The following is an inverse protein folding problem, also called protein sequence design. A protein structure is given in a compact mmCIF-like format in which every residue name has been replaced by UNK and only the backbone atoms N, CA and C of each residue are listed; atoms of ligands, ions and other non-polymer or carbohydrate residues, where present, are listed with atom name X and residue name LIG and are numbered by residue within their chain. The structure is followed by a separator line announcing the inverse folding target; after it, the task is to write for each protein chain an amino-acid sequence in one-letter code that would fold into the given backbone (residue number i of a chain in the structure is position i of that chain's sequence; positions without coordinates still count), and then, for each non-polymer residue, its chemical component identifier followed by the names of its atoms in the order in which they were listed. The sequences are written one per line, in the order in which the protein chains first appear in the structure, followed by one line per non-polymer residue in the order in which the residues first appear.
data_IF_398136882691
#
_entry.id   IF_398136882691
#
_cell.length_a   1.000
_cell.length_b   1.000
_cell.length_c   1.000
_cell.angle_alpha   90.00
_cell.angle_beta   90.00
_cell.angle_gamma   90.00
#
_symmetry.space_group_name_H-M   'P 1'
#
loop_
_entity.id
_entity.type
_entity.pdbx_description
1 polymer ?
#
# COMPACT_ATOMS: atom_id res chain seq x y z
N UNK A 1 27.25 -22.05 -6.19
CA UNK A 1 27.47 -20.19 -6.29
C UNK A 1 26.49 -19.82 -7.11
N UNK A 2 24.91 -19.39 -6.64
CA UNK A 2 24.00 -19.22 -6.93
C UNK A 2 24.51 -17.27 -7.20
N UNK A 3 24.33 -16.78 -8.82
CA UNK A 3 24.47 -15.58 -8.47
C UNK A 3 23.32 -14.76 -7.65
N UNK A 4 24.43 -13.00 -7.64
CA UNK A 4 23.37 -12.54 -6.64
C UNK A 4 21.94 -11.67 -7.94
N UNK A 5 21.26 -11.89 -7.89
CA UNK A 5 20.36 -11.26 -8.44
C UNK A 5 20.20 -9.78 -7.59
N UNK A 6 20.88 -8.46 -8.50
CA UNK A 6 20.38 -7.68 -7.62
C UNK A 6 19.45 -6.78 -7.31
N UNK A 7 19.00 -6.32 -6.30
CA UNK A 7 17.88 -6.16 -5.53
C UNK A 7 17.60 -4.78 -6.11
N UNK A 8 16.27 -4.43 -6.54
CA UNK A 8 15.38 -3.65 -6.86
C UNK A 8 15.58 -2.30 -6.33
N UNK A 9 15.68 -1.19 -6.76
CA UNK A 9 16.64 0.21 -6.11
C UNK A 9 15.66 0.30 -4.88
N UNK A 10 13.87 0.39 -4.59
CA UNK A 10 13.55 -0.01 -2.89
C UNK A 10 13.85 -0.73 -2.14
N UNK A 11 14.91 -2.40 -2.68
CA UNK A 11 15.44 -2.88 -1.44
C UNK A 11 16.86 -2.12 -1.40
N UNK A 12 17.30 -0.99 -1.40
CA UNK A 12 18.60 -0.80 -0.80
C UNK A 12 18.54 -0.17 0.41
N UNK A 13 18.80 -0.25 1.81
CA UNK A 13 18.70 0.06 3.16
C UNK A 13 18.85 1.43 2.92
N UNK A 14 18.44 2.22 3.30
CA UNK A 14 19.21 3.77 3.67
C UNK A 14 19.74 3.65 4.60
N UNK A 15 21.41 3.67 4.74
CA UNK A 15 22.37 3.69 5.40
C UNK A 15 22.70 2.96 6.81
N UNK A 16 22.55 1.65 7.30
CA UNK A 16 23.12 1.17 8.66
C UNK A 16 21.72 0.38 9.43
N UNK A 17 20.60 1.05 9.10
CA UNK A 17 19.26 0.36 9.28
C UNK A 17 18.95 -1.14 9.15
N UNK A 18 18.24 -1.63 9.58
CA UNK A 18 17.21 -2.70 9.31
C UNK A 18 16.74 -2.35 7.95
N UNK A 19 16.40 -3.63 7.01
CA UNK A 19 15.75 -3.23 5.92
C UNK A 19 14.60 -3.13 5.95
N UNK A 20 13.82 -3.29 7.07
CA UNK A 20 12.37 -3.42 7.09
C UNK A 20 12.29 -1.82 7.72
N UNK A 21 11.57 -0.72 7.50
CA UNK A 21 10.72 0.34 8.18
C UNK A 21 10.75 -0.09 9.80
N UNK A 22 10.62 1.10 10.67
CA UNK A 22 10.22 0.48 12.04
C UNK A 22 8.82 0.19 12.09
N UNK A 23 8.57 -0.63 12.82
CA UNK A 23 6.86 -1.16 12.85
C UNK A 23 6.36 0.08 13.07
N UNK A 24 6.53 1.19 14.16
CA UNK A 24 5.47 2.38 14.53
C UNK A 24 5.61 3.08 12.83
N UNK A 25 6.55 3.23 12.23
CA UNK A 25 6.34 4.26 10.60
C UNK A 25 5.20 3.42 9.80
N UNK A 26 5.07 1.97 10.11
CA UNK A 26 3.98 1.95 9.27
C UNK A 26 2.19 2.29 9.48
N UNK A 27 1.43 2.70 8.49
CA UNK A 27 0.31 3.20 8.76
C UNK A 27 -0.67 2.06 8.78
N UNK A 28 -1.90 1.83 9.31
CA UNK A 28 -2.67 1.11 9.43
C UNK A 28 -3.75 1.14 8.96
N UNK A 29 -4.33 0.58 7.21
CA UNK A 29 -5.92 1.14 7.21
C UNK A 29 -6.28 -0.23 7.52
N UNK A 30 -7.86 -0.27 7.23
CA UNK A 30 -8.97 -1.38 7.89
C UNK A 30 -10.11 -0.56 6.92
N UNK A 31 -10.93 -2.04 6.07
CA UNK A 31 -12.58 -1.82 6.13
C UNK A 31 -13.29 -2.74 7.46
N UNK A 32 -12.91 -2.66 8.08
CA UNK A 32 -13.82 -3.81 9.25
C UNK A 32 -13.68 -5.27 9.09
N UNK A 33 -13.29 -5.27 7.69
CA UNK A 33 -13.12 -6.73 7.36
C UNK A 33 -12.03 -7.45 7.14
N UNK A 34 -11.00 -6.88 6.93
CA UNK A 34 -9.62 -6.70 6.15
C UNK A 34 -8.79 -5.85 6.76
N UNK A 35 -7.44 -6.00 6.47
CA UNK A 35 -6.69 -4.76 6.86
C UNK A 35 -5.16 -4.58 5.55
N UNK A 36 -4.60 -3.42 5.64
CA UNK A 36 -3.37 -3.23 5.62
C UNK A 36 -2.36 -2.57 6.13
N UNK A 37 -1.06 -2.95 6.06
CA UNK A 37 -0.38 -2.05 6.71
C UNK A 37 0.64 -1.60 5.29
N UNK A 38 0.63 0.23 5.40
CA UNK A 38 1.56 1.04 4.75
C UNK A 38 2.73 1.17 4.95
N UNK A 39 3.57 1.20 4.56
CA UNK A 39 5.09 1.81 4.65
C UNK A 39 5.42 3.21 4.12
N UNK A 40 6.20 3.98 4.63
CA UNK A 40 6.04 4.90 4.62
C UNK A 40 6.27 5.67 2.94
N UNK A 41 7.17 4.55 2.32
CA UNK A 41 7.51 5.26 0.77
C UNK A 41 6.69 4.83 -0.43
N UNK A 42 5.40 4.24 0.21
CA UNK A 42 4.28 4.73 -0.71
C UNK A 42 3.49 2.62 -0.39
N UNK A 43 4.91 1.83 -0.02
CA UNK A 43 4.17 0.36 -0.05
C UNK A 43 3.57 -0.39 0.97
N UNK A 44 2.42 -1.02 0.46
CA UNK A 44 1.65 -1.84 0.82
C UNK A 44 2.07 -3.19 1.05
N UNK A 45 2.82 -3.50 2.50
CA UNK A 45 3.58 -4.81 3.21
C UNK A 45 3.44 -5.69 3.36
N UNK A 46 2.19 -5.71 3.88
CA UNK A 46 1.05 -6.46 4.97
C UNK A 46 -0.14 -6.27 4.00
N UNK A 47 -1.22 -7.35 3.48
CA UNK A 47 -2.21 -7.27 3.41
C UNK A 47 -3.27 -8.81 3.22
N UNK A 48 -4.04 -9.28 3.71
CA UNK A 48 -4.61 -10.24 4.06
C UNK A 48 -5.69 -10.32 3.02
N UNK A 49 -6.47 -11.27 2.03
CA UNK A 49 -8.00 -11.32 1.13
C UNK A 49 -8.63 -12.55 1.30
N UNK A 50 -9.71 -12.36 1.55
CA UNK A 50 -10.59 -11.33 1.30
C UNK A 50 -10.39 -10.63 3.03
N UNK A 51 -10.47 -10.93 3.78
CA UNK A 51 -10.26 -11.02 5.29
C UNK A 51 -9.36 -11.06 6.37
N UNK A 52 -9.38 -11.01 7.15
CA UNK A 52 -8.13 -10.12 8.01
C UNK A 52 -7.25 -12.02 8.61
N UNK A 53 -7.74 -12.83 8.71
CA UNK A 53 -7.36 -14.31 8.73
C UNK A 53 -7.28 -15.03 7.65
N UNK A 54 -7.16 -14.87 6.34
CA UNK A 54 -6.89 -14.94 5.44
C UNK A 54 -5.08 -15.18 4.98
N UNK A 55 -4.82 -16.23 3.77
CA UNK A 55 -3.68 -15.83 3.54
C UNK A 55 -3.19 -14.27 2.77
N UNK A 56 -1.88 -14.41 3.37
CA UNK A 56 -1.39 -13.09 2.70
C UNK A 56 -0.89 -12.84 1.20
N UNK A 57 -1.70 -11.95 0.45
CA UNK A 57 -1.38 -11.38 -0.59
C UNK A 57 -0.11 -10.62 -0.73
N UNK A 58 0.21 -9.68 0.44
CA UNK A 58 1.75 -8.96 0.64
C UNK A 58 2.02 -9.54 1.73
N UNK A 59 3.39 -10.26 1.68
CA UNK A 59 3.75 -10.09 3.23
C UNK A 59 5.68 -9.69 2.63
N UNK A 60 5.73 -8.86 2.42
CA UNK A 60 7.48 -7.82 2.56
C UNK A 60 7.41 -7.43 4.09
N UNK A 61 6.74 -7.23 5.02
CA UNK A 61 7.03 -6.97 6.35
C UNK A 61 7.46 -8.03 7.11
N UNK A 62 7.47 -9.40 6.98
CA UNK A 62 8.12 -10.41 6.94
C UNK A 62 9.71 -10.98 6.03
N UNK A 63 8.98 -10.89 4.98
CA UNK A 63 10.50 -11.40 4.19
C UNK A 63 10.16 -10.04 2.90
N UNK A 64 11.26 -9.40 2.55
CA UNK A 64 11.33 -8.27 1.62
C UNK A 64 10.84 -9.10 0.02
N UNK A 65 10.75 -10.59 -0.12
CA UNK A 65 10.74 -11.11 -1.20
C UNK A 65 8.84 -11.67 -1.23
N UNK A 66 7.99 -11.50 -0.05
CA UNK A 66 6.99 -11.95 -0.29
C UNK A 66 5.77 -10.57 -0.67
N UNK A 67 6.52 -10.18 -1.83
CA UNK A 67 5.41 -9.32 -2.28
C UNK A 67 5.17 -7.91 -1.47
N UNK A 68 5.23 -6.94 -2.30
CA UNK A 68 4.35 -5.67 -2.05
C UNK A 68 3.45 -5.05 -3.09
N UNK A 69 2.79 -3.30 -2.71
CA UNK A 69 2.21 -2.81 -3.33
C UNK A 69 2.62 -1.18 -3.47
N UNK A 70 3.84 -0.96 -4.20
CA UNK A 70 4.20 0.26 -4.24
C UNK A 70 3.57 1.20 -5.15
N UNK A 71 2.95 2.52 -4.67
CA UNK A 71 2.60 3.43 -5.59
C UNK A 71 2.90 4.92 -4.58
N UNK A 72 4.10 5.68 -5.80
CA UNK A 72 4.46 6.62 -5.10
C UNK A 72 5.47 7.48 -6.56
N UNK A 73 6.31 8.70 -6.20
CA UNK A 73 6.89 9.11 -7.30
C UNK A 73 8.45 8.21 -7.84
N UNK A 74 8.05 8.31 -9.04
CA UNK A 74 9.58 7.47 -9.45
C UNK A 74 10.65 8.16 -8.90
N UNK A 75 11.06 7.13 -8.52
CA UNK A 75 13.03 7.89 -7.70
C UNK A 75 13.03 8.24 -6.72
N UNK A 76 11.95 8.83 -5.78
CA UNK A 76 12.05 9.27 -4.76
C UNK A 76 11.68 8.48 -3.57
N UNK A 77 11.98 8.10 -2.75
CA UNK A 77 11.12 6.59 -1.58
C UNK A 77 10.79 7.30 -0.55
N UNK A 78 11.86 8.78 0.12
CA UNK A 78 11.17 9.68 1.21
C UNK A 78 10.37 10.66 1.38
N UNK A 79 9.39 10.13 1.54
CA UNK A 79 7.72 10.61 2.15
C UNK A 79 8.44 12.63 2.73
N UNK A 80 7.71 13.64 2.39
CA UNK A 80 7.91 14.89 3.06
C UNK A 80 6.65 14.68 4.38
N UNK A 81 5.83 14.27 3.96
CA UNK A 81 4.90 13.81 5.05
C UNK A 81 4.14 12.92 5.29
N UNK A 82 3.65 11.90 6.17
CA UNK A 82 2.76 10.81 6.30
C UNK A 82 1.78 11.28 7.51
N UNK A 83 0.65 10.93 6.85
CA UNK A 83 -0.47 11.40 8.52
C UNK A 83 -1.36 11.01 7.93
N UNK A 84 -2.22 10.88 9.17
CA UNK A 84 -4.14 10.56 8.87
C UNK A 84 -4.99 11.93 8.40
N UNK A 85 -5.22 11.19 7.44
CA UNK A 85 -6.83 12.87 7.37
C UNK A 85 -7.38 12.71 8.58
N UNK A 86 -7.28 13.93 9.58
CA UNK A 86 -8.57 13.77 9.98
C UNK A 86 -9.58 13.38 10.26
N UNK A 87 -9.91 12.38 11.68
CA UNK A 87 -11.51 12.25 11.80
C UNK A 87 -11.58 10.89 10.58
N UNK A 88 -10.60 10.43 10.14
CA UNK A 88 -10.70 9.11 9.29
C UNK A 88 -9.50 7.90 9.27
N UNK A 89 -9.70 7.36 8.89
CA UNK A 89 -8.43 6.19 8.53
C UNK A 89 -7.74 6.24 6.70
N UNK A 90 -7.81 7.44 6.61
CA UNK A 90 -6.54 7.38 4.98
C UNK A 90 -6.25 8.17 5.23
N UNK A 91 -4.87 7.65 4.65
CA UNK A 91 -3.60 8.35 4.91
C UNK A 91 -3.12 8.98 4.04
N UNK A 92 -2.72 9.99 4.03
CA UNK A 92 -2.27 10.84 3.04
C UNK A 92 -0.41 11.07 3.06
N UNK A 93 0.24 10.81 2.19
CA UNK A 93 1.79 10.69 1.86
C UNK A 93 1.83 11.69 1.05
N UNK A 94 2.24 12.60 1.14
CA UNK A 94 3.38 14.47 0.61
C UNK A 94 4.44 13.56 -0.06
N UNK A 95 4.75 13.56 -1.24
CA UNK A 95 6.16 14.09 -1.46
C UNK A 95 6.56 15.29 -2.66
N UNK A 96 7.69 15.98 -2.41
CA UNK A 96 8.15 16.73 -3.37
C UNK A 96 9.28 16.04 -3.68
N UNK A 97 8.91 16.38 -5.25
CA UNK A 97 10.26 15.91 -6.11
C UNK A 97 10.62 17.28 -6.93
N UNK A 98 11.67 17.15 -8.06
CA UNK A 98 12.59 18.14 -8.58
C UNK A 98 11.46 18.87 -9.55
N UNK A 99 10.45 18.19 -9.85
CA UNK A 99 9.25 19.21 -11.02
C UNK A 99 7.85 18.66 -10.82
N UNK A 100 7.78 18.69 -9.48
CA UNK A 100 6.60 18.56 -8.71
C UNK A 100 6.09 18.20 -7.60
N UNK A 101 4.91 18.23 -7.14
CA UNK A 101 4.44 17.83 -5.28
C UNK A 101 3.05 17.46 -5.70
N UNK A 102 3.46 15.94 -5.25
CA UNK A 102 2.29 15.08 -5.02
C UNK A 102 1.54 14.72 -4.35
N UNK A 103 -0.20 14.42 -3.66
CA UNK A 103 -0.04 13.71 -2.62
C UNK A 103 -1.06 12.20 -3.01
N UNK A 104 -0.69 11.27 -2.15
CA UNK A 104 -1.70 10.14 -2.52
C UNK A 104 -2.24 9.72 -1.47
N UNK A 105 -3.36 9.27 -1.43
CA UNK A 105 -4.34 9.36 -0.33
C UNK A 105 -4.82 7.86 -0.61
N UNK A 106 -4.26 6.88 0.65
CA UNK A 106 -4.93 5.37 0.69
C UNK A 106 -5.75 5.53 1.90
N UNK A 107 -6.55 4.34 1.39
CA UNK A 107 -7.90 3.73 2.60
C UNK A 107 -8.43 2.75 1.83
N UNK A 108 -8.81 1.57 3.01
CA UNK A 108 -9.97 0.78 2.40
C UNK A 108 -10.94 1.29 2.43
N UNK A 109 -12.14 0.95 1.51
CA UNK A 109 -13.56 1.26 1.52
C UNK A 109 -14.34 0.28 2.20
N UNK A 110 -15.19 0.84 2.43
CA UNK A 110 -15.83 -0.04 3.67
C UNK A 110 -16.96 -0.28 3.00
N UNK A 111 -17.43 -1.33 3.12
CA UNK A 111 -18.71 -1.96 2.13
C UNK A 111 -19.81 -1.94 3.25
N UNK A 112 -21.21 -2.24 2.93
CA UNK A 112 -22.45 -1.79 3.61
C UNK A 112 -22.11 -3.40 4.89
N UNK A 113 -22.72 -3.26 6.07
CA UNK A 113 -22.35 -4.31 6.62
C UNK A 113 -23.60 -5.44 6.69
N UNK A 114 -22.99 -6.64 6.95
CA UNK A 114 -23.92 -7.87 6.63
C UNK A 114 -24.14 -8.65 7.99
N UNK A 115 -24.89 -8.96 8.49
CA UNK A 115 -25.60 -9.66 9.52
C UNK A 115 -25.27 -11.45 10.16
N UNK A 116 -24.60 -11.78 8.32
CA UNK A 116 -24.59 -13.54 8.36
C UNK A 116 -23.77 -13.11 6.99
N UNK A 117 -22.18 -13.90 7.50
CA UNK A 117 -21.35 -14.47 6.83
C UNK A 117 -21.13 -14.40 5.10
N UNK A 118 -20.70 -13.53 5.09
CA UNK A 118 -20.55 -12.91 3.59
C UNK A 118 -19.19 -13.14 3.65
N UNK A 119 -18.68 -14.66 3.65
CA UNK A 119 -16.98 -14.96 3.16
C UNK A 119 -16.71 -14.96 1.99
N UNK A 120 -17.58 -14.40 0.70
CA UNK A 120 -17.28 -14.32 -0.26
C UNK A 120 -17.43 -12.76 -0.65
N UNK A 121 -16.53 -12.44 -1.69
CA UNK A 121 -16.42 -11.12 -2.13
C UNK A 121 -17.58 -11.64 -3.28
N UNK A 122 -18.73 -11.16 -3.67
CA UNK A 122 -19.65 -11.09 -4.71
C UNK A 122 -18.97 -11.40 -6.03
N UNK A 123 -17.65 -10.89 -6.29
CA UNK A 123 -16.82 -10.42 -7.23
C UNK A 123 -16.10 -11.60 -7.43
N UNK A 124 -16.13 -12.14 -8.65
CA UNK A 124 -14.78 -13.13 -9.13
C UNK A 124 -14.10 -12.38 -10.27
N UNK A 125 -14.67 -10.70 -10.58
CA UNK A 125 -14.38 -10.15 -11.48
C UNK A 125 -14.18 -8.92 -10.97
N UNK A 126 -13.18 -7.96 -11.55
CA UNK A 126 -13.12 -6.33 -10.91
C UNK A 126 -14.75 -5.80 -10.91
N UNK A 127 -14.94 -5.53 -9.65
CA UNK A 127 -16.39 -4.79 -9.38
C UNK A 127 -16.49 -3.49 -10.95
N UNK A 128 -17.83 -3.09 -11.00
CA UNK A 128 -18.53 -1.94 -11.37
C UNK A 128 -18.21 -0.82 -10.83
N UNK A 129 -17.93 0.52 -11.45
CA UNK A 129 -17.76 1.68 -10.74
C UNK A 129 -18.58 1.97 -9.79
N UNK A 130 -19.52 1.35 -9.64
CA UNK A 130 -20.69 1.58 -8.20
C UNK A 130 -20.91 0.82 -7.38
N UNK A 131 -19.79 -0.29 -7.29
CA UNK A 131 -19.50 -1.69 -6.56
C UNK A 131 -18.09 -1.70 -5.55
N UNK A 132 -17.47 -0.28 -5.21
CA UNK A 132 -16.13 -0.61 -4.60
C UNK A 132 -16.52 -1.14 -3.59
N UNK A 133 -16.97 -2.08 -3.05
CA UNK A 133 -16.63 -2.72 -1.56
C UNK A 133 -15.76 -3.64 -1.51
N UNK A 134 -14.83 -3.15 -0.10
CA UNK A 134 -13.72 -3.93 0.49
C UNK A 134 -12.32 -3.34 -0.55
N UNK A 135 -12.34 -2.54 -0.68
CA UNK A 135 -11.50 -2.16 -2.32
C UNK A 135 -10.32 -1.52 -1.35
N UNK A 136 -9.13 -2.12 -2.03
CA UNK A 136 -8.12 -0.86 -1.42
C UNK A 136 -8.01 0.33 -2.37
N UNK A 137 -8.20 1.90 -2.41
CA UNK A 137 -8.53 2.83 -3.11
C UNK A 137 -7.05 4.18 -2.89
N UNK A 138 -6.41 4.07 -3.79
CA UNK A 138 -4.94 4.81 -3.88
C UNK A 138 -5.11 6.36 -4.72
N UNK A 139 -5.56 7.30 -4.28
CA UNK A 139 -6.08 8.21 -5.22
C UNK A 139 -4.77 9.74 -5.00
N UNK A 140 -4.20 9.64 -6.67
CA UNK A 140 -2.84 10.47 -6.20
C UNK A 140 -3.35 11.28 -7.04
N UNK A 141 -2.76 12.91 -6.36
CA UNK A 141 -2.78 13.93 -6.85
C UNK A 141 -1.98 15.16 -7.02
N UNK A 142 -1.96 15.59 -8.30
CA UNK A 142 -0.57 15.94 -8.37
C UNK A 142 -0.55 17.86 -8.40
N UNK A 143 -0.20 18.51 -7.45
CA UNK A 143 -0.60 19.56 -6.75
C UNK A 143 -0.21 20.81 -7.51
N UNK A 144 1.13 20.14 -7.90
CA UNK A 144 1.81 21.28 -7.95
C UNK A 144 2.81 20.47 -9.33
N UNK A 145 3.12 21.07 -10.60
CA UNK A 145 4.22 20.84 -11.40
C UNK A 145 3.72 19.80 -12.14
N UNK A 146 4.87 18.90 -12.17
CA UNK A 146 4.73 17.32 -12.91
C UNK A 146 5.24 16.68 -12.43
N UNK A 147 4.82 15.44 -12.04
CA UNK A 147 5.00 13.97 -11.20
C UNK A 147 4.49 13.06 -12.05
N UNK A 148 6.10 12.16 -12.16
CA UNK A 148 6.30 11.08 -12.63
C UNK A 148 5.84 10.09 -11.47
N UNK A 149 4.67 8.77 -11.77
CA UNK A 149 4.61 7.97 -10.44
C UNK A 149 4.60 6.48 -11.06
N UNK A 150 5.17 6.10 -10.33
CA UNK A 150 5.38 4.58 -10.12
C UNK A 150 4.54 4.05 -9.57
N UNK A 151 3.65 2.83 -9.94
CA UNK A 151 2.94 1.75 -9.28
C UNK A 151 3.68 0.40 -9.48
N UNK A 152 4.25 -0.42 -8.97
CA UNK A 152 4.68 -1.26 -8.50
C UNK A 152 3.83 -2.70 -7.87
N UNK A 153 3.31 -3.46 -8.43
CA UNK A 153 2.28 -4.24 -7.41
C UNK A 153 2.99 -5.67 -8.29
N UNK A 154 3.13 -6.60 -7.34
CA UNK A 154 4.03 -8.05 -6.67
C UNK A 154 3.27 -8.42 -5.86
N UNK A 155 2.02 -9.03 -6.24
CA UNK A 155 1.02 -10.10 -5.49
C UNK A 155 1.91 -11.38 -5.27
N UNK A 156 1.88 -11.86 -4.01
CA UNK A 156 2.72 -13.34 -3.84
C UNK A 156 1.27 -14.23 -3.02
N UNK A 157 0.95 -14.85 -4.00
CA UNK A 157 -0.16 -15.85 -3.61
C UNK A 157 0.47 -17.18 -3.13
N UNK A 158 -0.05 -18.05 -2.15
CA UNK A 158 1.09 -19.03 -1.90
C UNK A 158 0.34 -20.37 -2.94
#
# INVERSE_FOLDING_TARGET
MSPSIPLPPHDTPLSGGSPFPPIADYAFLSDCHTCALLAPDGSIEWMCLPRFDSPSVFGALLDRRAGSFRVGPYGTLVPLSVRYVPGTMIVETTWMTSSGWVVVRDGLTIGPWHDQHADETSHTRPPTDHDADHMLVRHIECIQGQVQIEAVCEPMFD
#
